data_IF_508263158082
#
_entry.id   IF_508263158082
#
_cell.length_a   1.000
_cell.length_b   1.000
_cell.length_c   1.000
_cell.angle_alpha   90.00
_cell.angle_beta   90.00
_cell.angle_gamma   90.00
#
_symmetry.space_group_name_H-M   'P 1'
#
loop_
_entity.id
_entity.type
_entity.pdbx_description
1 polymer ?
#
# COMPACT_ATOMS: atom_id res chain seq x y z
N UNK A 1 11.91 -16.69 24.28
CA UNK A 1 11.99 -17.38 23.10
C UNK A 1 12.82 -16.08 22.68
N UNK A 2 13.65 -16.57 21.68
CA UNK A 2 14.43 -15.59 21.13
C UNK A 2 14.05 -15.47 20.01
N UNK A 3 13.31 -14.48 19.38
CA UNK A 3 12.74 -14.06 17.69
C UNK A 3 14.30 -13.72 17.02
N UNK A 4 13.95 -13.92 16.17
CA UNK A 4 15.11 -13.44 14.75
C UNK A 4 14.73 -12.39 13.89
N UNK A 5 15.82 -11.46 13.48
CA UNK A 5 15.33 -10.16 12.69
C UNK A 5 15.02 -10.79 11.39
N UNK A 6 13.89 -10.06 10.55
CA UNK A 6 13.21 -10.11 9.33
C UNK A 6 14.75 -10.00 8.46
N UNK A 7 15.29 -11.25 8.14
CA UNK A 7 15.77 -11.00 6.30
C UNK A 7 14.70 -10.50 5.41
N UNK A 8 15.10 -10.09 4.69
CA UNK A 8 15.10 -9.66 2.82
C UNK A 8 15.74 -9.63 2.45
N UNK A 9 15.84 -10.35 0.94
CA UNK A 9 16.33 -10.07 -0.17
C UNK A 9 15.69 -10.17 -1.61
N UNK A 10 16.25 -8.93 -2.45
CA UNK A 10 15.83 -9.35 -4.26
C UNK A 10 16.29 -10.65 -4.61
N UNK A 11 15.68 -11.46 -4.89
CA UNK A 11 16.39 -12.62 -6.06
C UNK A 11 15.95 -12.04 -7.63
N UNK A 12 17.32 -11.64 -8.24
CA UNK A 12 16.99 -11.65 -9.92
C UNK A 12 17.84 -13.02 -10.47
N UNK A 13 16.96 -13.09 -11.77
CA UNK A 13 17.53 -14.29 -12.90
C UNK A 13 18.97 -14.04 -12.97
N UNK A 14 19.20 -12.88 -12.60
CA UNK A 14 21.01 -13.01 -13.35
C UNK A 14 21.48 -13.03 -12.33
N UNK A 15 21.06 -12.94 -10.47
CA UNK A 15 22.04 -13.10 -9.56
C UNK A 15 21.12 -14.31 -8.95
N UNK A 16 20.90 -15.50 -9.05
CA UNK A 16 20.02 -16.75 -8.55
C UNK A 16 21.39 -17.18 -8.04
N UNK A 17 21.21 -17.13 -7.12
CA UNK A 17 22.88 -17.60 -5.84
C UNK A 17 22.72 -19.47 -6.42
N UNK A 18 23.64 -20.31 -6.56
CA UNK A 18 23.92 -21.72 -6.70
C UNK A 18 22.77 -22.20 -5.19
N UNK A 19 23.06 -22.03 -4.54
CA UNK A 19 22.26 -22.17 -2.74
C UNK A 19 22.19 -20.72 -2.17
N UNK A 20 20.77 -20.44 -1.26
CA UNK A 20 20.19 -19.50 -1.05
C UNK A 20 20.75 -20.32 0.70
N UNK A 21 21.60 -19.66 1.09
CA UNK A 21 22.11 -19.18 2.69
C UNK A 21 21.09 -18.08 3.52
N UNK A 22 20.30 -18.65 4.07
CA UNK A 22 19.63 -17.91 5.41
C UNK A 22 20.04 -18.14 6.74
N UNK A 23 21.22 -16.93 7.25
CA UNK A 23 21.91 -17.15 8.54
C UNK A 23 20.60 -16.13 9.33
N UNK A 24 20.08 -16.87 10.23
CA UNK A 24 18.81 -16.04 10.99
C UNK A 24 19.77 -15.10 12.27
N UNK A 25 19.64 -13.64 12.21
CA UNK A 25 20.62 -13.26 13.35
C UNK A 25 19.29 -13.40 14.38
N UNK A 26 19.93 -13.28 15.67
CA UNK A 26 18.65 -13.35 16.94
C UNK A 26 18.37 -11.85 16.88
N UNK A 27 16.99 -11.85 17.19
CA UNK A 27 16.69 -10.37 17.81
C UNK A 27 17.54 -10.28 19.11
N UNK A 28 18.62 -9.27 19.02
CA UNK A 28 19.35 -8.53 20.38
C UNK A 28 18.06 -7.81 21.24
N UNK A 29 17.65 -8.15 22.41
CA UNK A 29 17.32 -7.35 23.32
C UNK A 29 18.01 -6.25 23.46
N UNK A 30 18.10 -4.87 22.60
CA UNK A 30 18.29 -3.74 23.06
C UNK A 30 18.09 -3.21 24.12
N UNK A 31 18.11 -3.02 25.34
CA UNK A 31 18.13 -2.23 26.31
C UNK A 31 18.58 -1.24 25.83
N UNK A 32 17.38 -0.52 24.97
CA UNK A 32 17.24 0.80 24.69
C UNK A 32 16.38 1.09 25.73
N UNK A 33 16.41 2.35 26.58
CA UNK A 33 15.69 2.58 28.03
C UNK A 33 14.77 3.73 26.68
N UNK A 34 13.74 2.97 26.77
CA UNK A 34 12.50 2.89 26.02
C UNK A 34 12.03 2.82 27.30
N UNK A 35 11.36 3.65 27.56
CA UNK A 35 10.47 3.98 28.73
C UNK A 35 9.01 3.01 27.94
N UNK A 36 9.21 1.46 28.53
CA UNK A 36 8.45 0.64 28.59
C UNK A 36 7.11 1.31 28.72
N UNK A 37 6.59 1.93 27.38
CA UNK A 37 5.16 2.55 27.78
C UNK A 37 4.22 1.25 27.33
N UNK A 38 3.78 1.17 29.20
CA UNK A 38 2.48 -0.12 28.86
C UNK A 38 1.87 -0.36 27.63
N UNK A 39 1.06 -1.36 27.07
CA UNK A 39 0.11 -1.54 26.14
C UNK A 39 -1.14 -0.81 26.85
N UNK A 40 -1.86 -0.27 26.19
CA UNK A 40 -3.26 0.14 26.15
C UNK A 40 -4.15 -0.99 26.83
N UNK A 41 -4.24 -1.01 28.07
CA UNK A 41 -5.43 -1.96 28.65
C UNK A 41 -6.91 -2.02 27.70
N UNK A 42 -7.18 -0.77 27.59
CA UNK A 42 -8.74 -1.26 26.50
C UNK A 42 -8.26 -0.66 25.31
N UNK A 43 -7.08 -0.97 24.56
CA UNK A 43 -6.50 -0.63 22.89
C UNK A 43 -7.14 -1.29 21.96
N UNK A 44 -7.82 -2.43 21.92
CA UNK A 44 -9.34 -2.56 20.65
C UNK A 44 -10.20 -1.67 20.76
N UNK A 45 -11.06 -1.39 21.97
CA UNK A 45 -12.25 -0.26 22.45
C UNK A 45 -11.50 1.21 21.82
N UNK A 46 -9.79 1.57 22.27
CA UNK A 46 -9.85 2.92 21.59
C UNK A 46 -9.44 3.03 20.14
N UNK A 47 -8.49 1.94 19.47
CA UNK A 47 -7.72 2.01 18.21
C UNK A 47 -8.60 1.17 17.51
N UNK A 48 -9.33 0.21 17.59
CA UNK A 48 -9.96 -1.20 17.10
C UNK A 48 -9.77 -1.10 15.64
N UNK A 49 -11.28 -0.04 15.41
CA UNK A 49 -11.64 0.65 14.62
C UNK A 49 -10.81 1.53 13.73
N UNK A 50 -9.96 2.27 14.24
CA UNK A 50 -9.11 2.82 13.26
C UNK A 50 -7.80 1.91 13.11
N UNK A 51 -7.28 0.51 13.53
CA UNK A 51 -6.38 0.25 13.14
C UNK A 51 -7.01 -0.69 11.97
N UNK A 52 -8.45 -1.76 12.17
CA UNK A 52 -9.07 -2.09 11.08
C UNK A 52 -8.77 -1.55 9.89
N UNK A 53 -10.07 -0.23 10.00
CA UNK A 53 -10.28 0.86 8.59
C UNK A 53 -8.47 0.84 8.13
N UNK A 54 -7.51 0.97 8.74
CA UNK A 54 -6.40 1.41 8.23
C UNK A 54 -5.31 0.26 7.54
N UNK A 55 -6.41 -1.16 8.17
CA UNK A 55 -5.17 -1.89 7.62
C UNK A 55 -5.93 -3.07 7.08
N UNK A 56 -7.23 -2.99 7.43
CA UNK A 56 -8.20 -3.66 6.16
C UNK A 56 -8.87 -2.98 5.08
N UNK A 57 -8.95 -1.93 5.43
CA UNK A 57 -9.47 -1.17 4.55
C UNK A 57 -11.34 -0.87 4.56
N UNK A 58 -11.70 0.28 3.68
CA UNK A 58 -13.43 0.57 3.73
C UNK A 58 -13.42 -0.14 2.21
N UNK A 59 -12.75 -1.05 0.93
CA UNK A 59 -13.32 -0.97 -0.14
C UNK A 59 -14.78 -2.04 0.25
N UNK A 60 -15.05 -2.14 -0.78
CA UNK A 60 -16.09 -3.35 -0.96
C UNK A 60 -15.95 -5.08 -0.25
N UNK A 61 -14.52 -5.44 -1.19
CA UNK A 61 -13.72 -6.31 -0.66
C UNK A 61 -13.64 -6.47 1.14
N UNK A 62 -13.45 -5.24 1.81
CA UNK A 62 -13.17 -5.25 3.18
C UNK A 62 -14.36 -5.72 3.84
N UNK A 63 -16.13 -6.05 3.57
CA UNK A 63 -17.33 -6.22 4.10
C UNK A 63 -16.87 -7.62 4.41
N UNK A 64 -16.13 -8.91 3.50
CA UNK A 64 -16.22 -10.09 3.53
C UNK A 64 -14.30 -10.12 4.08
N UNK A 65 -14.07 -9.57 4.61
CA UNK A 65 -12.80 -9.41 5.05
C UNK A 65 -12.82 -9.60 7.16
N UNK A 66 -11.81 -10.79 7.66
CA UNK A 66 -11.94 -11.01 9.01
C UNK A 66 -10.74 -11.24 9.54
N UNK A 67 -10.13 -10.80 11.01
CA UNK A 67 -8.98 -10.83 10.99
C UNK A 67 -9.17 -11.69 12.36
N UNK A 68 -9.15 -12.96 12.52
CA UNK A 68 -9.66 -14.05 13.33
C UNK A 68 -8.59 -14.36 14.57
N UNK A 69 -7.85 -13.94 15.04
CA UNK A 69 -6.54 -13.55 16.20
C UNK A 69 -6.75 -12.24 16.68
N UNK A 70 -7.53 -11.26 16.80
CA UNK A 70 -7.75 -10.15 17.28
C UNK A 70 -6.61 -9.89 18.57
N UNK A 71 -6.61 -11.11 19.46
CA UNK A 71 -6.40 -10.37 20.66
C UNK A 71 -4.58 -11.08 20.34
N UNK A 72 -4.09 -11.20 19.63
CA UNK A 72 -2.66 -11.00 19.04
C UNK A 72 -2.22 -9.12 19.13
N UNK A 73 -3.16 -8.66 18.88
CA UNK A 73 -2.73 -7.20 18.31
C UNK A 73 -2.50 -6.35 20.11
N UNK A 74 -1.77 -5.30 19.99
CA UNK A 74 -1.93 -4.65 21.36
C UNK A 74 -1.39 -3.45 20.54
N UNK A 75 -1.72 -2.33 21.27
CA UNK A 75 -1.59 -1.12 21.26
C UNK A 75 -1.21 -0.09 21.90
N UNK A 76 -0.16 0.88 21.37
CA UNK A 76 0.58 1.99 22.13
C UNK A 76 0.42 3.37 21.61
N UNK A 77 0.09 4.57 22.22
CA UNK A 77 -0.44 5.58 22.33
C UNK A 77 0.98 6.51 22.95
N UNK A 78 1.80 7.19 22.36
CA UNK A 78 2.99 8.06 22.74
C UNK A 78 2.56 9.27 22.44
N UNK A 79 2.64 10.07 23.91
CA UNK A 79 1.46 11.45 24.22
C UNK A 79 2.31 12.43 23.58
N UNK A 80 3.90 12.30 23.63
CA UNK A 80 4.84 12.90 23.36
C UNK A 80 5.38 13.64 21.62
N UNK A 81 5.41 11.78 21.20
CA UNK A 81 5.26 12.34 19.53
C UNK A 81 4.20 11.96 19.19
N UNK A 82 2.69 12.34 19.49
CA UNK A 82 1.63 12.10 18.94
C UNK A 82 1.51 10.75 18.10
N UNK A 83 2.17 9.82 18.58
CA UNK A 83 1.78 8.20 17.74
C UNK A 83 1.17 7.55 18.27
N UNK A 84 0.64 6.75 17.64
CA UNK A 84 -0.17 5.58 17.61
C UNK A 84 0.85 4.35 17.29
N UNK A 85 0.69 3.26 17.62
CA UNK A 85 1.57 2.21 17.66
C UNK A 85 0.99 1.23 17.01
N UNK A 86 0.67 0.24 16.15
CA UNK A 86 -0.02 -1.30 16.67
C UNK A 86 1.38 -2.22 16.79
N UNK A 87 1.11 -3.66 17.44
CA UNK A 87 2.27 -4.65 17.99
C UNK A 87 1.37 -5.66 17.52
N UNK A 88 1.87 -7.11 17.17
CA UNK A 88 1.41 -8.49 17.00
C UNK A 88 2.19 -9.40 17.92
N UNK A 89 1.79 -9.81 18.36
CA UNK A 89 3.00 -10.95 18.74
C UNK A 89 3.13 -12.11 18.28
N UNK A 90 2.28 -12.38 17.00
CA UNK A 90 1.90 -13.38 16.10
C UNK A 90 1.38 -13.42 14.79
N UNK A 91 1.81 -13.58 13.81
CA UNK A 91 1.02 -13.27 12.44
C UNK A 91 -0.44 -13.06 12.08
N UNK A 92 -0.91 -12.35 11.56
CA UNK A 92 -2.51 -11.98 11.41
C UNK A 92 -2.80 -13.05 10.50
N UNK A 93 -3.69 -13.80 11.43
CA UNK A 93 -4.75 -14.18 10.45
C UNK A 93 -5.92 -13.81 9.64
N UNK A 94 -6.08 -13.21 8.38
CA UNK A 94 -6.94 -12.62 7.86
C UNK A 94 -8.06 -13.98 6.92
N UNK A 95 -8.93 -13.73 6.97
CA UNK A 95 -9.81 -14.14 6.04
C UNK A 95 -10.48 -13.39 5.01
N UNK A 96 -10.30 -13.06 3.88
CA UNK A 96 -10.83 -12.84 2.83
C UNK A 96 -11.22 -13.60 1.86
N UNK A 97 -12.85 -13.83 2.22
CA UNK A 97 -13.59 -14.42 1.63
C UNK A 97 -14.62 -13.51 0.24
N UNK A 98 -13.71 -12.21 -0.21
CA UNK A 98 -14.16 -11.83 -1.35
C UNK A 98 -13.58 -12.10 -2.33
N UNK A 99 -12.09 -12.14 -2.05
CA UNK A 99 -11.07 -12.35 -3.19
C UNK A 99 -10.61 -14.20 -2.81
N UNK A 100 -11.24 -14.92 -2.16
CA UNK A 100 -10.87 -16.15 -1.72
C UNK A 100 -10.05 -16.36 -1.06
N UNK A 101 -9.07 -15.84 -0.26
CA UNK A 101 -7.99 -16.03 0.10
C UNK A 101 -8.06 -16.27 1.69
N UNK A 102 -6.53 -16.88 2.63
CA UNK A 102 -6.50 -16.95 3.51
C UNK A 102 -5.06 -15.92 3.74
N UNK A 103 -5.11 -15.02 4.81
CA UNK A 103 -3.68 -14.07 4.77
C UNK A 103 -3.09 -14.37 6.37
N UNK A 104 -2.02 -15.06 6.01
CA UNK A 104 -0.99 -14.72 7.63
C UNK A 104 -0.17 -13.48 6.78
N UNK A 105 -0.64 -12.67 8.12
CA UNK A 105 0.75 -11.13 7.49
C UNK A 105 1.25 -10.75 8.98
N UNK A 106 2.41 -11.34 8.58
CA UNK A 106 3.52 -10.88 9.79
C UNK A 106 4.08 -9.11 9.90
N UNK A 107 3.20 -8.79 10.71
CA UNK A 107 3.09 -7.10 10.62
C UNK A 107 4.39 -6.34 11.48
N UNK A 108 5.24 -6.48 10.63
CA UNK A 108 6.14 -5.68 11.11
C UNK A 108 6.36 -3.98 11.77
N UNK A 109 5.47 -3.49 10.90
CA UNK A 109 5.17 -1.76 11.58
C UNK A 109 3.93 -1.87 11.50
N UNK A 110 2.86 -1.00 12.21
CA UNK A 110 2.18 -0.05 11.87
C UNK A 110 2.07 1.17 12.79
N UNK A 111 2.08 2.51 12.48
CA UNK A 111 2.59 3.79 13.00
C UNK A 111 2.37 4.74 11.92
N UNK A 112 0.85 5.51 13.32
CA UNK A 112 0.19 6.60 12.56
C UNK A 112 0.46 7.61 13.67
N UNK A 113 1.12 9.09 13.02
CA UNK A 113 1.53 9.67 13.66
C UNK A 113 0.27 11.23 13.44
N UNK A 114 -0.61 11.29 14.37
CA UNK A 114 -1.43 12.57 14.43
C UNK A 114 -1.21 13.52 14.17
N UNK A 115 0.07 14.45 14.25
CA UNK A 115 0.67 15.68 13.79
C UNK A 115 0.70 15.60 12.50
N UNK A 116 1.28 14.28 11.47
CA UNK A 116 1.71 14.73 10.53
C UNK A 116 0.59 14.23 9.58
N UNK A 117 0.00 13.36 10.10
CA UNK A 117 -1.35 12.58 9.53
C UNK A 117 -0.76 11.34 8.82
N UNK A 118 0.48 11.12 8.86
CA UNK A 118 1.28 9.91 8.16
C UNK A 118 0.68 8.60 8.76
N UNK A 119 -0.38 7.68 7.95
CA UNK A 119 -0.15 6.23 8.51
C UNK A 119 0.97 5.52 7.50
N UNK A 120 2.30 4.40 8.31
CA UNK A 120 2.70 3.77 7.79
C UNK A 120 2.74 2.59 8.49
N UNK A 121 2.51 1.35 7.42
CA UNK A 121 2.85 0.08 7.83
C UNK A 121 3.18 -1.00 6.78
N UNK A 122 3.79 -1.79 7.64
CA UNK A 122 4.94 -2.74 6.53
C UNK A 122 4.62 -4.26 7.19
N UNK A 123 4.19 -5.39 6.26
CA UNK A 123 4.18 -6.51 6.85
C UNK A 123 5.08 -7.66 5.74
N UNK A 124 4.40 -8.81 5.78
CA UNK A 124 5.35 -9.86 4.74
C UNK A 124 3.73 -10.85 4.37
N UNK A 125 2.81 -10.85 3.62
CA UNK A 125 1.84 -11.68 3.50
C UNK A 125 2.38 -13.36 3.23
N UNK A 126 1.68 -13.98 3.75
CA UNK A 126 1.53 -15.25 2.85
C UNK A 126 -0.07 -15.85 2.58
N UNK A 127 -0.14 -15.85 1.20
CA UNK A 127 -1.30 -16.16 0.59
C UNK A 127 -1.40 -17.60 0.46
N UNK A 128 -2.84 -18.18 0.90
CA UNK A 128 -3.06 -19.48 0.59
C UNK A 128 -4.86 -19.28 0.12
N UNK A 129 -5.14 -20.33 -0.97
CA UNK A 129 -6.38 -19.82 -1.45
C UNK A 129 -7.50 -21.05 -0.51
N UNK A 130 -8.79 -19.79 -0.66
CA UNK A 130 -9.35 -20.97 0.09
C UNK A 130 -10.20 -21.90 -0.74
N UNK A 131 -10.95 -22.78 -0.43
CA UNK A 131 -11.65 -23.98 -1.50
C UNK A 131 -12.94 -23.24 -1.36
N UNK A 132 -13.03 -23.41 -2.61
CA UNK A 132 -15.04 -22.85 -3.15
C UNK A 132 -15.70 -23.41 -2.82
N UNK A 133 -17.15 -23.39 -2.45
CA UNK A 133 -17.99 -24.16 -2.29
C UNK A 133 -18.98 -24.47 -3.40
N UNK A 134 -18.45 -23.54 -3.97
CA UNK A 134 -18.93 -23.97 -5.77
C UNK A 134 -18.71 -23.29 -7.01
N UNK A 135 -18.91 -23.35 -8.15
CA UNK A 135 -18.47 -22.83 -9.41
C UNK A 135 -18.72 -21.32 -9.33
N UNK A 136 -20.05 -20.54 -8.27
CA UNK A 136 -20.25 -19.25 -8.88
C UNK A 136 -18.99 -18.39 -8.13
N UNK A 137 -18.67 -18.79 -6.51
CA UNK A 137 -17.84 -18.83 -5.35
C UNK A 137 -16.81 -18.86 -6.17
N UNK A 138 -16.16 -19.51 -6.92
CA UNK A 138 -14.98 -19.36 -7.69
C UNK A 138 -14.74 -18.45 -8.87
N UNK A 139 -15.82 -17.99 -9.50
CA UNK A 139 -16.10 -17.13 -10.78
C UNK A 139 -16.32 -15.72 -10.17
N UNK A 140 -16.58 -15.57 -8.67
CA UNK A 140 -16.87 -14.25 -7.86
C UNK A 140 -15.38 -14.17 -8.06
N UNK A 141 -14.74 -15.16 -7.24
CA UNK A 141 -13.20 -14.41 -6.63
C UNK A 141 -12.64 -13.64 -8.12
N UNK A 142 -12.40 -14.94 -8.75
CA UNK A 142 -11.80 -14.68 -10.22
C UNK A 142 -11.78 -12.84 -10.86
N UNK A 143 -13.37 -12.77 -10.65
CA UNK A 143 -13.60 -11.52 -11.57
C UNK A 143 -13.39 -10.37 -10.16
N UNK A 144 -13.35 -10.96 -8.48
CA UNK A 144 -12.82 -9.83 -7.82
C UNK A 144 -11.87 -9.58 -7.70
N UNK A 145 -10.93 -10.67 -7.99
CA UNK A 145 -9.43 -10.22 -8.63
C UNK A 145 -9.07 -9.86 -9.69
N UNK A 146 -9.42 -9.72 -10.49
CA UNK A 146 -9.39 -9.57 -11.57
C UNK A 146 -9.64 -7.48 -11.65
N UNK A 147 -10.59 -7.30 -11.23
CA UNK A 147 -11.02 -5.78 -10.20
C UNK A 147 -10.08 -4.75 -9.53
N UNK A 148 -9.75 -6.25 -8.90
CA UNK A 148 -9.11 -5.46 -8.13
C UNK A 148 -7.39 -5.13 -8.31
N UNK A 149 -7.13 -6.14 -9.43
CA UNK A 149 -5.64 -5.90 -9.92
C UNK A 149 -6.04 -4.53 -10.67
N UNK A 150 -7.10 -4.36 -11.41
CA UNK A 150 -7.14 -3.04 -12.66
C UNK A 150 -7.14 -1.84 -12.05
N UNK A 151 -6.28 -1.03 -12.43
CA UNK A 151 -6.01 0.02 -11.63
C UNK A 151 -5.18 0.38 -10.26
N UNK A 152 -4.91 -1.13 -9.98
CA UNK A 152 -4.46 -0.95 -8.24
C UNK A 152 -2.42 -0.69 -8.78
N UNK A 153 -1.61 -0.46 -7.59
CA UNK A 153 -0.58 0.21 -7.76
C UNK A 153 0.13 -1.02 -8.53
N UNK A 154 0.06 -2.06 -8.37
CA UNK A 154 0.79 -3.76 -9.24
C UNK A 154 0.69 -3.28 -10.49
N UNK A 155 -0.99 -3.57 -10.69
CA UNK A 155 -0.93 -3.06 -12.26
C UNK A 155 0.00 -2.10 -13.06
N UNK A 156 -0.12 -0.65 -11.83
CA UNK A 156 0.82 0.44 -12.74
C UNK A 156 2.06 0.35 -12.54
N UNK A 157 2.69 -0.37 -11.63
CA UNK A 157 4.20 -0.97 -11.71
C UNK A 157 4.80 -2.04 -12.72
N UNK A 158 3.93 -2.95 -13.18
CA UNK A 158 3.87 -3.66 -14.13
C UNK A 158 3.47 -3.06 -15.46
N UNK A 159 2.79 -2.19 -15.63
CA UNK A 159 2.89 -1.20 -16.69
C UNK A 159 3.84 -0.10 -17.08
N UNK A 160 4.46 0.29 -16.02
CA UNK A 160 5.16 0.97 -16.17
C UNK A 160 6.53 0.24 -16.88
N UNK A 161 7.31 -0.86 -16.13
CA UNK A 161 8.10 -1.68 -16.16
C UNK A 161 8.27 -1.99 -17.29
N UNK A 162 6.48 -2.69 -18.39
CA UNK A 162 7.03 -2.64 -19.79
C UNK A 162 6.71 -1.71 -20.79
N UNK A 163 6.88 -0.77 -20.35
CA UNK A 163 6.33 0.81 -21.09
C UNK A 163 5.12 0.68 -21.78
N UNK A 164 4.17 0.19 -21.20
CA UNK A 164 2.70 -0.26 -21.60
C UNK A 164 1.41 0.93 -20.86
N UNK A 165 1.84 1.57 -19.90
CA UNK A 165 1.01 2.84 -19.24
C UNK A 165 0.16 3.28 -19.97
N UNK A 166 0.42 3.69 -21.04
CA UNK A 166 -0.99 4.36 -22.01
C UNK A 166 -1.79 3.65 -22.60
N UNK A 167 -1.13 2.26 -23.19
CA UNK A 167 -2.01 1.05 -23.74
C UNK A 167 -2.45 0.66 -22.95
N UNK A 168 -2.49 0.61 -21.27
CA UNK A 168 -3.17 -0.12 -20.24
C UNK A 168 -4.19 0.83 -19.49
N UNK A 169 -4.18 2.25 -19.95
CA UNK A 169 -4.91 2.65 -20.00
C UNK A 169 -4.84 4.03 -18.69
N UNK A 170 -3.51 3.87 -18.59
CA UNK A 170 -3.14 5.27 -17.70
C UNK A 170 -2.83 6.50 -18.03
N UNK A 171 -3.24 7.70 -17.16
CA UNK A 171 -2.50 8.85 -17.79
C UNK A 171 -1.88 8.91 -16.41
N UNK A 172 -0.41 9.83 -16.42
CA UNK A 172 0.02 10.16 -15.70
C UNK A 172 0.20 11.83 -15.48
N UNK A 173 0.48 12.79 -14.65
CA UNK A 173 0.35 14.20 -14.64
C UNK A 173 1.32 14.54 -13.50
N UNK A 174 2.09 16.10 -13.74
CA UNK A 174 2.56 16.36 -12.44
C UNK A 174 2.04 17.33 -11.96
N UNK A 175 2.24 17.32 -10.17
CA UNK A 175 1.41 18.56 -9.48
C UNK A 175 2.57 18.92 -8.98
N UNK A 176 2.31 20.43 -9.15
CA UNK A 176 3.56 20.90 -8.13
C UNK A 176 2.98 21.45 -7.20
N UNK A 177 3.26 21.40 -5.77
CA UNK A 177 2.55 21.99 -4.46
C UNK A 177 3.35 22.99 -4.73
N UNK A 178 2.71 24.55 -4.25
CA UNK A 178 3.28 25.41 -3.81
C UNK A 178 3.50 25.86 -2.38
N UNK A 179 4.32 25.59 -1.81
CA UNK A 179 4.56 25.72 -0.15
C UNK A 179 4.93 26.94 0.56
N UNK A 180 4.70 27.89 -0.29
CA UNK A 180 4.67 29.79 0.09
C UNK A 180 3.99 30.62 1.16
N UNK A 181 3.18 29.32 1.34
CA UNK A 181 2.28 30.17 2.23
C UNK A 181 2.16 29.53 3.84
N UNK A 182 3.05 29.48 4.83
CA UNK A 182 3.04 29.14 6.46
C UNK A 182 2.28 30.60 7.10
N UNK A 183 3.18 31.72 6.10
CA UNK A 183 2.62 33.04 7.37
C UNK A 183 1.53 34.57 7.15
N UNK A 184 0.88 33.56 7.03
CA UNK A 184 -0.95 34.38 7.39
C UNK A 184 -1.23 33.70 8.35
N UNK A 185 -1.87 35.05 9.46
CA UNK A 185 -2.37 34.75 10.26
C UNK A 185 -3.88 34.94 9.89
N UNK A 186 -4.88 33.92 10.13
CA UNK A 186 -6.49 34.24 9.28
C UNK A 186 -6.75 33.61 8.31
N UNK A 187 -6.42 32.09 7.70
CA UNK A 187 -7.03 31.43 6.63
C UNK A 187 -7.88 30.44 7.19
N UNK A 188 -8.82 30.03 7.50
CA UNK A 188 -9.56 28.97 7.85
C UNK A 188 -9.94 28.06 6.34
N UNK A 189 -9.09 27.81 6.38
CA UNK A 189 -8.51 27.06 5.15
C UNK A 189 -7.55 26.93 4.34
N UNK A 190 -7.14 25.95 4.46
CA UNK A 190 -5.44 25.38 4.20
C UNK A 190 -5.58 25.56 2.96
N UNK A 191 -5.36 26.59 1.75
CA UNK A 191 -5.02 26.68 0.40
C UNK A 191 -3.46 26.70 -0.43
N UNK A 192 -3.32 25.15 0.19
CA UNK A 192 -2.12 25.22 -0.50
C UNK A 192 -3.08 24.90 -1.90
N UNK A 193 -2.85 25.87 -3.28
CA UNK A 193 -2.87 25.59 -4.15
C UNK A 193 -2.17 24.40 -4.85
N UNK A 194 -2.55 23.69 -5.30
CA UNK A 194 -2.04 22.55 -6.15
C UNK A 194 -2.14 22.54 -7.57
N UNK A 195 -1.05 22.79 -8.46
CA UNK A 195 -1.36 23.35 -10.02
C UNK A 195 -0.78 21.61 -10.36
N UNK A 196 -2.10 21.71 -11.19
CA UNK A 196 -1.71 20.09 -12.04
C UNK A 196 -1.21 21.33 -13.59
N UNK A 197 -0.24 20.36 -13.59
CA UNK A 197 0.52 21.01 -15.27
C UNK A 197 0.02 19.79 -16.04
N UNK A 198 -0.99 20.13 -17.11
CA UNK A 198 -1.91 19.22 -18.11
C UNK A 198 -1.11 18.96 -19.11
N UNK A 199 -0.12 18.34 -18.79
CA UNK A 199 1.02 17.53 -19.97
C UNK A 199 0.85 16.23 -19.60
N UNK A 200 0.82 15.41 -20.21
CA UNK A 200 0.98 13.49 -19.94
C UNK A 200 2.13 13.34 -19.93
N UNK A 201 2.92 12.98 -19.10
CA UNK A 201 3.96 11.96 -18.35
C UNK A 201 4.40 11.20 -19.57
N UNK A 202 5.49 10.65 -20.28
CA UNK A 202 5.43 8.94 -20.33
C UNK A 202 6.38 8.15 -19.66
N UNK A 203 6.33 7.07 -19.66
CA UNK A 203 7.13 6.25 -18.78
C UNK A 203 8.24 6.61 -18.37
N UNK A 204 9.19 6.29 -19.31
CA UNK A 204 9.95 6.95 -19.36
C UNK A 204 10.73 8.57 -18.73
N UNK A 205 10.00 9.40 -18.79
CA UNK A 205 9.93 10.39 -17.96
C UNK A 205 9.91 10.37 -16.60
N UNK A 206 9.70 9.43 -15.35
CA UNK A 206 9.78 9.13 -14.35
C UNK A 206 10.47 7.60 -14.31
N UNK A 207 11.03 6.82 -15.26
CA UNK A 207 11.65 5.98 -14.79
C UNK A 207 12.46 5.01 -15.89
N UNK A 208 13.80 4.59 -15.53
CA UNK A 208 14.86 4.24 -16.32
C UNK A 208 15.06 2.74 -16.45
N UNK A 209 15.70 2.01 -17.44
CA UNK A 209 16.09 0.55 -16.98
C UNK A 209 17.34 0.87 -16.13
N UNK A 210 17.72 -0.09 -15.03
CA UNK A 210 18.76 -0.71 -14.63
C UNK A 210 19.60 -1.46 -15.15
N UNK A 211 18.78 -2.47 -15.45
CA UNK A 211 19.73 -3.87 -15.78
C UNK A 211 18.31 -4.17 -16.40
N UNK A 212 18.79 -5.93 -17.37
CA UNK A 212 17.33 -7.17 -18.23
C UNK A 212 16.65 -6.80 -17.58
N UNK A 213 16.20 -6.98 -15.88
CA UNK A 213 15.18 -7.16 -15.23
C UNK A 213 14.69 -6.41 -13.76
N UNK A 214 15.17 -4.93 -13.71
CA UNK A 214 14.80 -4.21 -13.01
C UNK A 214 14.97 -2.37 -14.06
N UNK A 215 13.83 -2.18 -13.41
CA UNK A 215 13.42 -0.50 -13.71
C UNK A 215 13.51 0.20 -12.32
N UNK A 216 14.85 1.56 -12.76
CA UNK A 216 14.73 2.52 -11.43
C UNK A 216 13.11 3.42 -12.31
N UNK A 217 12.72 3.49 -10.65
CA UNK A 217 11.81 4.52 -10.81
C UNK A 217 12.24 6.27 -9.49
N UNK A 218 11.78 7.16 -10.28
CA UNK A 218 12.65 8.50 -9.82
C UNK A 218 11.89 9.60 -10.32
N UNK A 219 11.26 10.37 -9.56
CA UNK A 219 10.30 11.79 -10.25
C UNK A 219 10.59 12.53 -8.84
N UNK A 220 10.73 13.77 -9.19
CA UNK A 220 10.53 15.19 -8.62
C UNK A 220 9.33 15.64 -7.32
N UNK A 221 8.58 16.11 -8.66
CA UNK A 221 7.18 16.46 -8.04
C UNK A 221 6.39 15.78 -7.59
N UNK A 222 5.21 15.83 -7.19
CA UNK A 222 3.77 14.58 -6.93
C UNK A 222 3.14 14.25 -8.56
N UNK A 223 2.73 13.03 -9.11
CA UNK A 223 1.81 12.77 -9.79
C UNK A 223 0.66 12.52 -9.65
N UNK A 224 -0.21 12.94 -10.09
CA UNK A 224 -1.79 12.31 -10.84
C UNK A 224 -1.54 11.32 -11.54
N UNK A 225 -1.93 9.93 -10.86
CA UNK A 225 -2.39 9.22 -11.84
C UNK A 225 -3.75 8.75 -11.92
N UNK A 226 -4.17 8.73 -13.16
CA UNK A 226 -5.25 8.28 -13.73
C UNK A 226 -6.00 6.96 -15.03
N UNK A 227 -6.39 6.35 -13.90
CA UNK A 227 -6.91 4.78 -14.83
C UNK A 227 -8.12 4.81 -15.38
N UNK A 228 -8.43 5.21 -16.67
CA UNK A 228 -9.24 5.57 -17.25
C UNK A 228 -10.66 4.30 -17.68
N UNK A 229 -9.71 3.38 -17.60
CA UNK A 229 -10.53 1.62 -17.75
C UNK A 229 -11.56 1.73 -16.46
N UNK A 230 -11.55 2.34 -15.63
CA UNK A 230 -11.93 2.23 -13.60
C UNK A 230 -12.74 3.37 -13.42
N UNK A 231 -14.41 3.38 -13.38
CA UNK A 231 -14.87 4.25 -12.72
C UNK A 231 -14.48 4.52 -10.99
N UNK A 232 -14.21 5.18 -10.23
CA UNK A 232 -14.28 5.46 -8.39
C UNK A 232 -15.55 4.70 -7.94
N UNK A 233 -15.47 3.82 -7.18
CA UNK A 233 -16.73 3.09 -6.66
C UNK A 233 -17.52 3.80 -5.53
N UNK A 234 -18.62 3.69 -5.74
CA UNK A 234 -19.64 4.72 -4.61
C UNK A 234 -18.88 4.74 -3.12
N UNK A 235 -18.93 3.84 -2.82
CA UNK A 235 -17.97 3.66 -1.08
C UNK A 235 -16.67 4.36 -1.43
N UNK A 236 -16.15 5.27 -2.02
CA UNK A 236 -15.17 5.98 -2.33
C UNK A 236 -15.29 7.50 -2.72
N UNK A 237 -16.50 7.48 -3.44
CA UNK A 237 -17.23 8.79 -3.59
C UNK A 237 -17.94 9.52 -2.28
N UNK A 238 -18.52 8.69 -1.66
CA UNK A 238 -18.93 8.79 0.06
C UNK A 238 -18.14 9.67 0.77
N UNK A 239 -16.91 8.99 0.80
CA UNK A 239 -15.71 9.94 1.81
C UNK A 239 -14.95 10.88 1.16
N UNK A 240 -15.59 11.69 -0.33
CA UNK A 240 -15.09 12.74 -0.45
C UNK A 240 -16.20 14.27 -0.95
N UNK A 241 -15.82 15.07 -0.29
CA UNK A 241 -16.69 16.60 0.16
C UNK A 241 -17.49 16.41 -1.18
N UNK A 242 -16.96 16.59 -2.53
CA UNK A 242 -16.98 17.04 -3.56
C UNK A 242 -17.14 16.37 -4.73
N UNK A 243 -17.66 15.34 -5.06
CA UNK A 243 -17.00 14.45 -6.39
C UNK A 243 -18.05 13.90 -7.57
N UNK A 244 -18.34 14.07 -8.63
CA UNK A 244 -19.06 13.61 -9.59
C UNK A 244 -19.19 12.79 -9.95
N UNK A 245 -20.80 11.78 -10.09
CA UNK A 245 -20.55 10.35 -10.75
C UNK A 245 -19.80 9.78 -12.12
N UNK A 246 -19.04 8.78 -12.26
CA UNK A 246 -18.49 8.28 -13.48
C UNK A 246 -16.93 9.12 -13.58
N UNK A 247 -16.39 9.86 -12.30
CA UNK A 247 -14.76 9.98 -12.34
C UNK A 247 -13.70 8.71 -12.22
N UNK A 248 -13.27 8.72 -13.41
CA UNK A 248 -12.48 7.73 -13.72
C UNK A 248 -11.23 7.84 -12.35
N UNK A 249 -11.09 6.65 -12.00
CA UNK A 249 -9.79 6.21 -10.61
C UNK A 249 -9.06 7.50 -10.79
N UNK A 250 -8.38 7.94 -9.89
CA UNK A 250 -7.38 9.17 -9.99
C UNK A 250 -6.62 8.94 -8.52
N UNK A 251 -5.66 8.79 -8.20
CA UNK A 251 -5.03 8.79 -7.22
C UNK A 251 -3.17 9.93 -7.17
N UNK A 252 -3.05 9.83 -6.29
CA UNK A 252 -1.53 10.65 -6.24
C UNK A 252 -0.34 10.02 -5.48
N UNK A 253 0.78 10.09 -6.11
CA UNK A 253 1.79 9.38 -5.84
C UNK A 253 2.96 10.52 -5.67
N UNK A 254 3.94 10.27 -4.37
CA UNK A 254 4.75 11.75 -4.43
C UNK A 254 6.04 10.56 -3.57
N UNK A 255 7.56 10.76 -3.91
CA UNK A 255 8.93 10.41 -2.96
C UNK A 255 8.94 11.49 -1.84
N UNK A 256 9.23 10.79 -0.43
CA UNK A 256 9.52 11.77 0.66
C UNK A 256 11.22 11.94 0.05
N UNK A 257 12.09 11.01 -0.67
CA UNK A 257 13.40 11.37 -0.70
C UNK A 257 13.65 11.28 -2.37
N UNK A 258 13.56 12.63 -2.77
CA UNK A 258 13.40 12.65 -4.71
C UNK A 258 14.52 12.05 -4.94
N UNK A 259 15.19 12.28 -4.61
CA UNK A 259 17.15 11.56 -5.20
C UNK A 259 17.38 9.82 -4.79
N UNK A 260 16.20 9.68 -4.05
CA UNK A 260 16.35 8.01 -3.90
C UNK A 260 15.97 7.72 -5.51
N UNK A 261 16.37 6.03 -5.37
CA UNK A 261 15.94 5.55 -6.87
C UNK A 261 15.16 4.39 -6.50
N UNK A 262 14.21 4.00 -6.60
CA UNK A 262 13.32 3.11 -6.33
C UNK A 262 13.12 2.33 -7.36
N UNK A 263 13.70 0.39 -6.83
CA UNK A 263 13.88 -0.84 -8.00
C UNK A 263 12.38 -0.90 -7.67
N UNK A 264 11.94 -1.19 -9.43
CA UNK A 264 11.07 -1.88 -9.41
C UNK A 264 11.17 -3.54 -10.41
N UNK A 265 10.50 -4.42 -10.36
CA UNK A 265 10.16 -5.60 -10.95
C UNK A 265 9.55 -5.69 -11.83
N UNK A 266 9.56 -7.05 -12.65
CA UNK A 266 8.81 -7.49 -13.45
C UNK A 266 7.04 -8.03 -13.03
N UNK A 267 7.18 -8.21 -11.71
CA UNK A 267 6.22 -8.55 -11.13
C UNK A 267 5.25 -7.25 -10.51
N UNK A 268 5.81 -6.09 -10.55
CA UNK A 268 5.23 -4.90 -10.06
C UNK A 268 5.54 -4.54 -8.29
N UNK A 269 6.13 -5.54 -7.87
CA UNK A 269 7.21 -5.16 -6.54
C UNK A 269 8.15 -3.70 -7.20
N UNK A 270 8.14 -3.35 -5.75
CA UNK A 270 8.86 -2.17 -6.05
C UNK A 270 9.43 -2.49 -4.30
N UNK A 271 10.39 -2.03 -4.17
CA UNK A 271 11.55 -2.28 -3.27
C UNK A 271 10.42 -1.09 -1.59
N UNK A 272 10.34 -1.14 -0.12
CA UNK A 272 10.53 -0.01 0.63
C UNK A 272 9.05 0.95 0.59
N UNK A 273 8.13 0.22 1.22
CA UNK A 273 6.83 0.90 1.21
C UNK A 273 6.80 2.59 2.29
N UNK A 274 8.53 2.93 2.27
CA UNK A 274 8.65 4.56 2.44
C UNK A 274 9.32 5.10 1.34
N UNK A 275 9.36 4.52 0.05
CA UNK A 275 9.87 5.56 -0.93
C UNK A 275 8.74 5.91 -1.53
N UNK A 276 7.73 5.02 -2.36
CA UNK A 276 6.89 6.17 -2.72
C UNK A 276 5.20 6.01 -2.23
N UNK A 277 4.60 7.17 -1.63
CA UNK A 277 3.55 7.29 -0.60
C UNK A 277 2.67 7.63 -1.81
N UNK A 278 1.23 6.57 -1.50
CA UNK A 278 -0.09 7.37 -2.07
C UNK A 278 -0.91 8.34 -1.32
N UNK A 279 -1.56 8.91 -2.22
CA UNK A 279 -3.22 9.47 -1.78
C UNK A 279 -4.38 9.60 -2.91
N UNK A 280 -5.26 10.01 -2.30
CA UNK A 280 -6.18 9.59 -3.16
C UNK A 280 -6.68 7.87 -2.94
N UNK A 281 -7.16 7.58 -3.69
CA UNK A 281 -8.25 6.68 -4.07
C UNK A 281 -7.09 4.95 -3.70
N UNK A 282 -5.71 5.25 -4.10
CA UNK A 282 -4.99 4.32 -3.70
C UNK A 282 -4.52 4.08 -2.44
N UNK A 283 -4.77 5.47 -1.65
CA UNK A 283 -4.63 5.44 -0.26
C UNK A 283 -5.77 4.89 0.55
N UNK A 284 -6.75 4.80 -0.59
CA UNK A 284 -8.24 4.26 0.62
C UNK A 284 -8.16 3.03 0.06
N UNK A 285 -7.54 1.84 -1.18
CA UNK A 285 -8.02 0.97 -2.06
C UNK A 285 -7.00 0.00 -1.71
N UNK A 286 -5.41 0.31 -1.43
CA UNK A 286 -4.37 -0.55 -1.15
C UNK A 286 -3.90 -0.64 -0.04
N UNK A 287 -4.93 -1.66 0.51
CA UNK A 287 -5.16 -2.50 1.43
C UNK A 287 -4.99 -3.95 1.63
N UNK A 288 -5.08 -4.58 2.90
CA UNK A 288 -4.68 -5.80 3.14
C UNK A 288 -6.29 -6.59 2.41
N UNK A 289 -7.66 -5.86 2.37
CA UNK A 289 -8.62 -6.78 1.83
C UNK A 289 -8.48 -6.47 0.08
N UNK A 290 -7.88 -5.50 -0.52
CA UNK A 290 -7.56 -5.89 -1.78
C UNK A 290 -6.20 -6.06 -2.46
N UNK A 291 -5.32 -6.93 -1.25
CA UNK A 291 -4.42 -7.30 -1.68
C UNK A 291 -4.15 -8.46 -2.45
N UNK A 292 -3.27 -8.86 -3.37
CA UNK A 292 -3.08 -9.76 -4.56
C UNK A 292 -1.86 -10.36 -4.36
N UNK A 293 -1.43 -11.63 -4.46
CA UNK A 293 0.04 -12.23 -4.25
C UNK A 293 0.73 -11.76 -5.57
N UNK A 294 1.71 -11.47 -5.70
CA UNK A 294 3.05 -10.82 -6.53
C UNK A 294 2.66 -11.85 -7.36
N UNK A 295 2.23 -13.01 -8.36
CA UNK A 295 2.40 -13.69 -8.67
C UNK A 295 1.14 -13.67 -9.69
N UNK A 296 -0.17 -13.39 -8.99
CA UNK A 296 -1.35 -13.13 -9.64
C UNK A 296 -1.46 -12.62 -10.81
N UNK A 297 -2.04 -13.33 -12.05
CA UNK A 297 -1.88 -12.88 -13.25
C UNK A 297 -3.52 -12.64 -13.71
N UNK A 298 -3.83 -11.59 -14.05
CA UNK A 298 -4.92 -11.43 -14.87
C UNK A 298 -5.44 -12.47 -16.05
N UNK A 299 -6.54 -12.74 -16.12
CA UNK A 299 -6.72 -13.17 -17.48
C UNK A 299 -6.76 -12.50 -18.35
N UNK A 300 -6.13 -13.42 -19.31
CA UNK A 300 -5.53 -13.09 -21.07
C UNK A 300 -7.19 -11.74 -21.54
N UNK A 301 -7.02 -10.93 -22.16
CA UNK A 301 -7.81 -10.05 -22.51
C UNK A 301 -7.77 -10.66 -23.80
N UNK A 302 -9.42 -11.14 -24.23
CA UNK A 302 -9.57 -11.95 -25.39
C UNK A 302 -9.63 -10.55 -26.40
#
# INVERSE_FOLDING_TARGET
MIGYETYSVAISSSTIPSNLEILLVPKVKELQEVIVLNYEKDGWKKWGDFFMENLIGKTPNAEDCKLLNKEVVRFRFNKKTNTLKAYADQPLHIQNEALGYELKYDLNVFEFNYSTRVLFYQGYPLFSDLEAKNDRVETRWKKNREETYNGSIMHFMRSLYRNTLEAEGYEVRRIKRNKEKKNQPFSNGSDNFNILINTLLKGDSIAFVIDSVTLGLQFKDHLQVVYKRKYMPESYRLTQKEMWPKQPMTAEIFMPDTEKVVVVLANGSYFSGKDVLALGYWAWSEKLSNMLPLDYSPPKKK
#
